data_IF_718455584407
#
_entry.id   IF_718455584407
#
_cell.length_a   1.000
_cell.length_b   1.000
_cell.length_c   1.000
_cell.angle_alpha   90.00
_cell.angle_beta   90.00
_cell.angle_gamma   90.00
#
_symmetry.space_group_name_H-M   'P 1'
#
loop_
_entity.id
_entity.type
_entity.pdbx_description
1 polymer ?
2 non-polymer ?
3 non-polymer ?
4 water ?
#
# COMPACT_ATOMS: atom_id res chain seq x y z
N UNK A 29 -0.70 -26.00 -16.14
CA UNK A 29 -2.04 -25.93 -15.57
C UNK A 29 -2.20 -24.70 -14.69
N UNK A 30 -3.44 -24.47 -14.23
CA UNK A 30 -3.77 -23.30 -13.43
C UNK A 30 -3.42 -23.51 -11.96
N UNK A 31 -2.60 -22.62 -11.37
CA UNK A 31 -2.27 -22.76 -9.95
C UNK A 31 -3.46 -22.44 -9.06
N UNK A 32 -3.46 -22.96 -7.84
CA UNK A 32 -4.52 -22.66 -6.88
C UNK A 32 -4.68 -21.16 -6.72
N UNK A 33 -5.92 -20.72 -6.64
CA UNK A 33 -6.19 -19.34 -6.27
C UNK A 33 -7.42 -19.30 -5.37
N UNK A 34 -7.53 -18.27 -4.52
CA UNK A 34 -8.69 -18.14 -3.64
C UNK A 34 -9.99 -17.90 -4.42
N UNK A 35 -11.06 -18.56 -3.98
CA UNK A 35 -12.35 -18.48 -4.65
C UNK A 35 -13.36 -17.63 -3.88
N UNK A 36 -13.04 -17.35 -2.62
CA UNK A 36 -13.87 -16.50 -1.79
C UNK A 36 -12.96 -15.80 -0.79
N UNK A 37 -13.48 -14.77 -0.13
CA UNK A 37 -12.64 -13.93 0.71
C UNK A 37 -11.98 -14.74 1.85
N UNK A 38 -12.66 -15.74 2.38
CA UNK A 38 -12.08 -16.49 3.50
C UNK A 38 -10.92 -17.38 3.04
N UNK A 39 -10.82 -17.65 1.73
CA UNK A 39 -9.72 -18.46 1.21
C UNK A 39 -8.37 -17.74 1.35
N UNK A 40 -8.40 -16.44 1.61
CA UNK A 40 -7.15 -15.74 1.87
C UNK A 40 -6.48 -16.23 3.15
N UNK A 41 -7.22 -16.90 4.02
CA UNK A 41 -6.63 -17.58 5.18
C UNK A 41 -5.50 -18.53 4.77
N UNK A 42 -5.64 -19.10 3.57
CA UNK A 42 -4.74 -20.16 3.11
C UNK A 42 -3.50 -19.65 2.40
N UNK A 43 -3.46 -18.37 2.06
CA UNK A 43 -2.29 -17.85 1.39
C UNK A 43 -1.70 -16.66 2.15
N UNK A 44 -2.52 -15.97 2.94
CA UNK A 44 -2.04 -14.78 3.64
C UNK A 44 -0.99 -15.15 4.70
N UNK A 45 -0.91 -16.42 5.07
CA UNK A 45 0.14 -16.87 5.99
C UNK A 45 1.31 -17.55 5.28
N UNK A 46 1.24 -17.64 3.95
CA UNK A 46 2.37 -18.16 3.16
C UNK A 46 3.50 -17.14 3.14
N UNK A 47 3.87 -16.63 4.31
CA UNK A 47 4.83 -15.55 4.39
C UNK A 47 6.24 -16.00 4.01
N UNK A 48 6.81 -15.34 3.01
CA UNK A 48 8.18 -15.57 2.55
C UNK A 48 9.23 -14.92 3.45
N UNK A 49 8.89 -13.75 3.98
CA UNK A 49 9.79 -13.03 4.89
C UNK A 49 8.96 -12.39 5.98
N UNK A 50 9.11 -12.90 7.20
CA UNK A 50 8.35 -12.36 8.32
C UNK A 50 8.82 -10.97 8.71
N UNK A 51 7.88 -10.18 9.21
CA UNK A 51 8.14 -8.80 9.61
C UNK A 51 9.13 -8.61 10.74
N UNK A 52 9.22 -9.60 11.62
CA UNK A 52 10.31 -9.71 12.59
C UNK A 52 11.70 -10.02 11.98
N UNK A 53 11.77 -10.37 10.70
CA UNK A 53 13.06 -10.64 10.08
C UNK A 53 13.66 -9.35 9.56
N UNK A 54 14.20 -8.52 10.45
CA UNK A 54 14.73 -7.24 10.02
C UNK A 54 15.93 -7.34 9.08
N UNK A 55 15.98 -6.39 8.15
CA UNK A 55 17.09 -6.27 7.21
C UNK A 55 18.32 -5.89 8.01
N UNK A 56 19.50 -6.25 7.53
CA UNK A 56 20.74 -5.95 8.24
C UNK A 56 20.91 -4.45 8.48
N UNK A 57 20.48 -3.64 7.51
CA UNK A 57 20.54 -2.18 7.61
C UNK A 57 19.34 -1.51 8.28
N UNK A 58 18.40 -2.29 8.78
CA UNK A 58 17.23 -1.74 9.47
C UNK A 58 17.64 -0.94 10.70
N UNK A 59 17.00 0.22 10.92
CA UNK A 59 17.31 1.07 12.09
C UNK A 59 17.11 0.34 13.42
N UNK A 60 16.25 -0.68 13.42
CA UNK A 60 15.97 -1.40 14.65
C UNK A 60 16.73 -2.71 14.76
N UNK A 61 17.69 -2.94 13.87
CA UNK A 61 18.36 -4.24 13.77
C UNK A 61 18.99 -4.68 15.09
N UNK A 62 19.51 -3.72 15.84
CA UNK A 62 20.20 -3.99 17.10
C UNK A 62 19.33 -3.66 18.31
N UNK A 63 18.06 -3.37 18.08
CA UNK A 63 17.17 -2.96 19.15
C UNK A 63 16.30 -4.14 19.56
N UNK A 64 16.66 -4.78 20.67
CA UNK A 64 15.97 -5.99 21.11
C UNK A 64 14.51 -5.74 21.48
N UNK A 65 14.24 -4.61 22.11
CA UNK A 65 12.87 -4.25 22.46
C UNK A 65 12.02 -4.09 21.20
N UNK A 66 12.57 -3.40 20.20
CA UNK A 66 11.85 -3.23 18.93
C UNK A 66 11.62 -4.59 18.26
N UNK A 67 12.62 -5.45 18.30
CA UNK A 67 12.49 -6.79 17.72
C UNK A 67 11.35 -7.62 18.33
N UNK A 68 11.22 -7.57 19.64
CA UNK A 68 10.10 -8.20 20.34
C UNK A 68 8.78 -7.57 19.87
N UNK A 69 8.71 -6.24 19.89
CA UNK A 69 7.53 -5.53 19.42
C UNK A 69 7.14 -5.99 18.01
N UNK A 70 8.13 -6.13 17.11
CA UNK A 70 7.87 -6.59 15.74
C UNK A 70 7.34 -8.02 15.76
N UNK A 71 7.84 -8.83 16.70
CA UNK A 71 7.32 -10.18 16.91
C UNK A 71 5.86 -10.20 17.31
N UNK A 72 5.55 -9.34 18.27
CA UNK A 72 4.18 -9.17 18.72
C UNK A 72 3.25 -8.88 17.53
N UNK A 73 3.64 -7.95 16.67
CA UNK A 73 2.82 -7.60 15.52
C UNK A 73 2.68 -8.73 14.51
N UNK A 74 3.79 -9.40 14.22
CA UNK A 74 3.76 -10.51 13.27
C UNK A 74 2.86 -11.65 13.76
N UNK A 75 2.92 -11.92 15.06
CA UNK A 75 2.06 -12.94 15.65
C UNK A 75 0.57 -12.58 15.59
N UNK A 76 0.24 -11.30 15.78
CA UNK A 76 -1.14 -10.84 15.65
C UNK A 76 -1.69 -11.16 14.27
N UNK A 77 -0.88 -10.88 13.25
CA UNK A 77 -1.29 -11.12 11.88
C UNK A 77 -1.39 -12.61 11.58
N UNK A 78 -0.43 -13.40 12.09
CA UNK A 78 -0.41 -14.83 11.81
C UNK A 78 -1.62 -15.53 12.39
N UNK A 79 -2.08 -15.03 13.53
CA UNK A 79 -3.21 -15.66 14.22
C UNK A 79 -4.56 -15.18 13.72
N UNK A 80 -4.56 -14.08 12.97
CA UNK A 80 -5.79 -13.53 12.42
C UNK A 80 -6.43 -14.49 11.42
N UNK A 81 -7.75 -14.64 11.52
CA UNK A 81 -8.51 -15.40 10.52
C UNK A 81 -9.63 -14.56 9.98
N UNK A 82 -9.99 -14.73 8.70
CA UNK A 82 -11.07 -13.93 8.14
C UNK A 82 -12.34 -14.06 8.98
N UNK A 83 -12.98 -12.92 9.26
CA UNK A 83 -14.16 -12.90 10.10
C UNK A 83 -13.84 -12.25 11.45
N UNK A 84 -12.57 -12.35 11.85
CA UNK A 84 -12.10 -11.76 13.10
C UNK A 84 -12.16 -10.26 13.02
N UNK A 85 -12.51 -9.60 14.14
CA UNK A 85 -12.19 -8.18 14.23
C UNK A 85 -10.67 -8.07 14.24
N UNK A 86 -10.12 -7.07 13.56
CA UNK A 86 -8.66 -6.93 13.57
C UNK A 86 -8.26 -6.49 14.96
N UNK A 87 -7.34 -7.23 15.61
CA UNK A 87 -6.96 -6.90 16.99
C UNK A 87 -6.59 -5.44 17.15
N UNK A 88 -7.08 -4.83 18.22
CA UNK A 88 -6.68 -3.46 18.48
C UNK A 88 -5.35 -3.47 19.19
N UNK A 89 -4.59 -2.42 18.97
CA UNK A 89 -3.25 -2.32 19.49
C UNK A 89 -3.14 -1.09 20.35
N UNK A 90 -2.54 -1.21 21.52
CA UNK A 90 -2.19 -0.03 22.28
C UNK A 90 -0.80 0.41 21.85
N UNK A 91 -0.74 1.44 21.01
CA UNK A 91 0.55 1.94 20.57
C UNK A 91 1.22 2.68 21.71
N UNK A 92 2.55 2.62 21.74
CA UNK A 92 3.32 3.28 22.77
C UNK A 92 3.43 4.77 22.47
N UNK A 93 3.79 5.57 23.48
CA UNK A 93 4.00 7.00 23.29
C UNK A 93 5.03 7.27 22.21
N UNK A 94 6.09 6.47 22.21
CA UNK A 94 7.14 6.58 21.20
C UNK A 94 6.58 6.37 19.78
N UNK A 95 5.77 5.33 19.61
CA UNK A 95 5.18 5.01 18.31
C UNK A 95 4.26 6.12 17.84
N UNK A 96 3.47 6.66 18.77
CA UNK A 96 2.54 7.72 18.44
C UNK A 96 3.29 9.00 18.04
N UNK A 97 4.39 9.28 18.73
CA UNK A 97 5.20 10.45 18.40
C UNK A 97 5.80 10.32 17.00
N UNK A 98 6.24 9.11 16.64
CA UNK A 98 6.78 8.84 15.32
C UNK A 98 5.74 9.08 14.24
N UNK A 99 4.54 8.50 14.42
CA UNK A 99 3.40 8.76 13.55
C UNK A 99 3.12 10.27 13.42
N UNK A 100 3.07 10.95 14.56
CA UNK A 100 2.78 12.38 14.58
C UNK A 100 3.75 13.18 13.76
N UNK A 101 5.03 12.83 13.84
CA UNK A 101 6.07 13.55 13.11
C UNK A 101 5.89 13.36 11.61
N UNK A 102 5.64 12.12 11.22
CA UNK A 102 5.41 11.77 9.83
C UNK A 102 4.12 12.41 9.29
N UNK A 103 3.07 12.33 10.09
CA UNK A 103 1.75 12.86 9.75
C UNK A 103 1.77 14.37 9.54
N UNK A 104 2.43 15.07 10.46
CA UNK A 104 2.50 16.53 10.42
C UNK A 104 3.25 17.06 9.20
N UNK A 105 4.39 16.46 8.89
CA UNK A 105 5.17 16.88 7.73
C UNK A 105 4.52 16.56 6.39
N UNK A 106 3.98 15.36 6.26
CA UNK A 106 3.29 15.00 5.02
C UNK A 106 2.07 15.87 4.76
N UNK A 107 1.31 16.20 5.79
CA UNK A 107 0.07 16.96 5.58
C UNK A 107 0.33 18.39 5.09
N UNK A 108 1.54 18.88 5.31
CA UNK A 108 1.95 20.17 4.75
C UNK A 108 2.07 20.07 3.22
N UNK A 109 2.43 18.89 2.74
CA UNK A 109 2.71 18.68 1.33
C UNK A 109 1.49 18.25 0.51
N UNK A 110 0.56 17.52 1.11
CA UNK A 110 -0.56 16.93 0.38
C UNK A 110 -1.39 17.92 -0.47
N UNK A 111 -1.73 19.12 0.09
CA UNK A 111 -2.54 20.04 -0.72
C UNK A 111 -1.93 20.42 -2.06
N UNK A 112 -0.60 20.53 -2.14
CA UNK A 112 0.03 20.93 -3.39
C UNK A 112 0.56 19.75 -4.19
N UNK A 113 0.48 18.54 -3.63
CA UNK A 113 1.08 17.37 -4.27
C UNK A 113 0.11 16.25 -4.61
N UNK A 114 -0.80 15.94 -3.69
CA UNK A 114 -1.70 14.81 -3.85
C UNK A 114 -2.83 15.05 -4.84
N UNK A 115 -3.32 13.96 -5.44
CA UNK A 115 -4.44 14.03 -6.35
C UNK A 115 -5.76 14.40 -5.68
N UNK A 116 -6.70 14.82 -6.52
CA UNK A 116 -8.08 15.21 -6.19
C UNK A 116 -8.63 14.26 -5.13
N UNK A 117 -8.73 13.00 -5.54
CA UNK A 117 -9.38 11.94 -4.79
C UNK A 117 -8.76 11.74 -3.41
N UNK A 118 -7.43 11.86 -3.34
CA UNK A 118 -6.75 11.69 -2.06
C UNK A 118 -7.16 12.80 -1.10
N UNK A 119 -7.15 14.02 -1.61
CA UNK A 119 -7.49 15.19 -0.79
C UNK A 119 -8.94 15.18 -0.35
N UNK A 120 -9.81 14.58 -1.16
CA UNK A 120 -11.22 14.50 -0.84
C UNK A 120 -11.49 13.52 0.32
N UNK A 121 -10.74 12.43 0.35
CA UNK A 121 -11.01 11.38 1.32
C UNK A 121 -10.24 11.52 2.63
N UNK A 122 -9.10 12.18 2.61
CA UNK A 122 -8.31 12.36 3.83
C UNK A 122 -9.10 13.02 5.00
N UNK A 123 -9.91 14.06 4.73
CA UNK A 123 -10.67 14.64 5.85
C UNK A 123 -11.75 13.72 6.41
N UNK A 124 -12.31 12.85 5.57
CA UNK A 124 -13.27 11.87 6.06
C UNK A 124 -12.62 10.95 7.08
N UNK A 125 -11.36 10.57 6.84
CA UNK A 125 -10.62 9.70 7.75
C UNK A 125 -10.30 10.37 9.08
N UNK A 126 -10.04 11.67 9.04
CA UNK A 126 -9.84 12.41 10.28
C UNK A 126 -11.12 12.39 11.10
N UNK A 127 -12.24 12.59 10.43
CA UNK A 127 -13.54 12.59 11.08
C UNK A 127 -14.04 11.27 11.64
N UNK A 128 -13.91 10.20 10.86
CA UNK A 128 -14.46 8.91 11.29
C UNK A 128 -13.48 7.86 11.80
N UNK A 129 -12.20 7.97 11.46
CA UNK A 129 -11.23 6.98 11.88
C UNK A 129 -10.14 7.48 12.82
N UNK A 130 -10.29 8.69 13.34
CA UNK A 130 -9.34 9.21 14.29
C UNK A 130 -7.95 9.53 13.80
N UNK A 131 -7.84 10.05 12.58
CA UNK A 131 -6.55 10.43 12.02
C UNK A 131 -6.20 11.79 12.64
N UNK A 132 -5.20 11.79 13.50
CA UNK A 132 -4.75 13.00 14.20
C UNK A 132 -3.29 12.80 14.53
N UNK A 133 -2.60 13.92 14.74
CA UNK A 133 -1.18 13.88 15.08
C UNK A 133 -0.90 13.03 16.33
N UNK A 134 -1.85 13.01 17.28
CA UNK A 134 -1.58 12.35 18.56
C UNK A 134 -2.32 11.02 18.70
N UNK A 135 -2.78 10.48 17.58
CA UNK A 135 -3.50 9.22 17.61
C UNK A 135 -3.24 8.41 16.37
N UNK A 136 -2.80 7.17 16.54
CA UNK A 136 -2.67 6.24 15.42
C UNK A 136 -3.98 5.50 15.21
N UNK A 137 -4.55 5.60 14.01
CA UNK A 137 -5.82 4.92 13.69
C UNK A 137 -5.68 3.41 13.84
N UNK A 138 -6.76 2.77 14.28
CA UNK A 138 -6.79 1.32 14.38
C UNK A 138 -7.21 0.73 13.04
N UNK A 139 -6.60 -0.39 12.65
CA UNK A 139 -6.93 -1.03 11.38
C UNK A 139 -8.40 -1.46 11.31
N UNK A 140 -8.94 -2.01 12.40
CA UNK A 140 -10.36 -2.36 12.42
C UNK A 140 -11.29 -1.20 12.06
N UNK A 141 -11.08 -0.04 12.66
CA UNK A 141 -11.90 1.13 12.36
C UNK A 141 -11.76 1.55 10.90
N UNK A 142 -10.53 1.53 10.41
CA UNK A 142 -10.26 1.91 9.03
C UNK A 142 -10.91 0.90 8.08
N UNK A 143 -10.80 -0.37 8.42
CA UNK A 143 -11.42 -1.43 7.64
C UNK A 143 -12.93 -1.26 7.55
N UNK A 144 -13.57 -0.93 8.67
CA UNK A 144 -15.02 -0.71 8.68
C UNK A 144 -15.42 0.48 7.83
N UNK A 145 -14.61 1.54 7.87
CA UNK A 145 -14.82 2.70 7.03
C UNK A 145 -14.76 2.32 5.54
N UNK A 146 -13.71 1.61 5.15
CA UNK A 146 -13.54 1.22 3.75
C UNK A 146 -14.67 0.29 3.30
N UNK A 147 -15.14 -0.59 4.17
CA UNK A 147 -16.18 -1.54 3.79
C UNK A 147 -17.44 -0.79 3.34
N UNK A 148 -17.79 0.25 4.09
CA UNK A 148 -18.95 1.06 3.77
C UNK A 148 -18.75 1.90 2.50
N UNK A 149 -17.53 2.41 2.30
CA UNK A 149 -17.28 3.32 1.18
C UNK A 149 -17.16 2.60 -0.16
N UNK A 150 -16.37 1.52 -0.20
CA UNK A 150 -16.05 0.85 -1.46
C UNK A 150 -16.06 -0.67 -1.37
N UNK A 151 -16.36 -1.24 -0.20
CA UNK A 151 -16.25 -2.68 -0.07
C UNK A 151 -14.86 -3.22 0.23
N UNK A 152 -13.82 -2.41 0.04
CA UNK A 152 -12.49 -2.69 0.60
C UNK A 152 -12.42 -2.97 2.10
N UNK A 153 -11.64 -3.97 2.45
CA UNK A 153 -11.37 -4.26 3.84
C UNK A 153 -9.88 -4.51 4.04
N UNK A 154 -9.46 -4.53 5.30
CA UNK A 154 -8.05 -4.69 5.63
C UNK A 154 -7.81 -6.06 6.23
N UNK A 155 -6.66 -6.65 5.91
CA UNK A 155 -6.21 -7.85 6.59
C UNK A 155 -4.79 -7.61 7.09
N UNK A 156 -4.55 -7.80 8.41
CA UNK A 156 -3.18 -7.61 8.89
C UNK A 156 -2.28 -8.71 8.35
N UNK A 157 -1.07 -8.35 7.94
CA UNK A 157 -0.19 -9.32 7.31
C UNK A 157 1.14 -9.38 8.06
N UNK A 158 1.62 -10.59 8.29
CA UNK A 158 2.82 -10.82 9.09
C UNK A 158 4.07 -10.27 8.41
N UNK A 159 4.12 -10.39 7.09
CA UNK A 159 5.27 -9.92 6.34
C UNK A 159 5.05 -10.02 4.85
N UNK A 160 6.15 -10.12 4.10
CA UNK A 160 6.11 -10.19 2.64
C UNK A 160 5.49 -11.48 2.11
N UNK A 161 4.55 -11.34 1.18
CA UNK A 161 3.95 -12.48 0.49
C UNK A 161 4.44 -12.52 -0.96
N UNK A 162 4.27 -13.65 -1.63
CA UNK A 162 4.53 -13.71 -3.06
C UNK A 162 3.63 -12.69 -3.76
N UNK A 163 4.05 -12.19 -4.93
CA UNK A 163 3.17 -11.30 -5.71
C UNK A 163 1.81 -11.94 -5.96
N UNK A 164 1.80 -13.25 -6.23
CA UNK A 164 0.54 -13.95 -6.48
C UNK A 164 -0.41 -13.84 -5.27
N UNK A 165 0.11 -14.13 -4.08
CA UNK A 165 -0.73 -14.12 -2.89
C UNK A 165 -1.15 -12.71 -2.50
N UNK A 166 -0.23 -11.75 -2.61
CA UNK A 166 -0.55 -10.38 -2.25
C UNK A 166 -1.62 -9.80 -3.19
N UNK A 167 -1.43 -9.96 -4.50
CA UNK A 167 -2.40 -9.47 -5.46
C UNK A 167 -3.75 -10.18 -5.36
N UNK A 168 -3.75 -11.47 -4.97
CA UNK A 168 -5.00 -12.20 -4.91
C UNK A 168 -5.97 -11.56 -3.90
N UNK A 169 -5.43 -10.93 -2.87
CA UNK A 169 -6.28 -10.25 -1.90
C UNK A 169 -7.13 -9.19 -2.55
N UNK A 170 -6.51 -8.43 -3.47
CA UNK A 170 -7.21 -7.35 -4.15
C UNK A 170 -8.43 -7.85 -4.94
N UNK A 171 -8.41 -9.11 -5.38
CA UNK A 171 -9.56 -9.65 -6.11
C UNK A 171 -10.83 -9.63 -5.25
N UNK A 172 -10.65 -9.67 -3.93
CA UNK A 172 -11.79 -9.66 -3.02
C UNK A 172 -11.84 -8.35 -2.26
N UNK A 173 -11.20 -7.34 -2.84
CA UNK A 173 -11.07 -6.01 -2.24
C UNK A 173 -10.53 -6.10 -0.83
N UNK A 174 -9.48 -6.92 -0.67
CA UNK A 174 -8.79 -7.02 0.60
C UNK A 174 -7.38 -6.48 0.41
N UNK A 175 -6.99 -5.57 1.30
CA UNK A 175 -5.64 -5.04 1.28
C UNK A 175 -4.86 -5.62 2.45
N UNK A 176 -3.78 -6.31 2.14
CA UNK A 176 -2.89 -6.87 3.14
C UNK A 176 -2.03 -5.75 3.70
N UNK A 177 -2.07 -5.57 5.02
CA UNK A 177 -1.68 -4.31 5.62
C UNK A 177 -0.81 -4.49 6.87
N UNK A 178 0.38 -3.85 6.88
CA UNK A 178 1.26 -3.97 8.04
C UNK A 178 0.67 -3.15 9.20
N UNK A 179 0.93 -3.59 10.42
CA UNK A 179 0.32 -3.02 11.61
C UNK A 179 1.33 -2.33 12.53
N UNK A 180 2.61 -2.67 12.34
CA UNK A 180 3.67 -2.10 13.16
C UNK A 180 4.05 -0.69 12.71
N UNK A 181 4.76 0.01 13.58
CA UNK A 181 5.26 1.35 13.32
C UNK A 181 6.77 1.32 13.09
N UNK A 182 7.24 2.11 12.13
CA UNK A 182 8.67 2.26 11.88
C UNK A 182 9.44 2.64 13.14
N UNK A 183 10.71 2.26 13.19
CA UNK A 183 11.58 2.56 14.31
C UNK A 183 11.69 4.07 14.52
N UNK A 184 11.67 4.49 15.79
CA UNK A 184 11.59 5.92 16.10
C UNK A 184 12.86 6.70 15.77
N UNK A 185 13.98 6.00 15.66
CA UNK A 185 15.27 6.63 15.37
C UNK A 185 15.31 7.28 13.99
N UNK A 186 14.48 6.80 13.08
CA UNK A 186 14.44 7.34 11.73
C UNK A 186 13.01 7.39 11.20
N UNK A 187 12.25 8.42 11.60
CA UNK A 187 10.87 8.57 11.17
C UNK A 187 10.73 8.66 9.65
N UNK A 188 11.86 8.78 8.96
CA UNK A 188 11.97 8.91 7.50
C UNK A 188 12.48 7.65 6.78
N UNK A 189 12.42 6.51 7.44
CA UNK A 189 12.91 5.22 6.94
C UNK A 189 11.86 4.54 6.06
N UNK A 190 12.16 4.48 4.77
CA UNK A 190 11.16 4.05 3.81
C UNK A 190 11.22 2.70 3.05
N UNK A 191 12.35 1.95 3.09
CA UNK A 191 12.28 0.80 2.18
C UNK A 191 11.37 -0.39 2.57
N UNK A 192 10.84 -0.43 3.79
CA UNK A 192 9.73 -1.33 4.15
C UNK A 192 8.41 -0.63 4.45
N UNK A 193 7.30 -1.26 4.07
CA UNK A 193 6.03 -0.65 4.46
C UNK A 193 5.87 -0.74 5.98
N UNK A 194 5.27 0.27 6.59
CA UNK A 194 4.81 0.14 7.97
C UNK A 194 3.40 0.70 7.97
N UNK A 195 2.80 0.86 9.14
CA UNK A 195 1.38 1.10 9.15
C UNK A 195 1.15 2.58 8.83
N UNK A 196 2.16 3.41 9.07
CA UNK A 196 2.14 4.80 8.63
C UNK A 196 1.95 4.87 7.11
N UNK A 197 2.71 4.06 6.38
CA UNK A 197 2.59 3.95 4.93
C UNK A 197 1.19 3.46 4.54
N UNK A 198 0.71 2.42 5.21
CA UNK A 198 -0.60 1.91 4.87
C UNK A 198 -1.70 2.96 5.07
N UNK A 199 -1.68 3.61 6.23
CA UNK A 199 -2.78 4.48 6.61
C UNK A 199 -2.76 5.82 5.88
N UNK A 200 -1.56 6.34 5.63
CA UNK A 200 -1.43 7.64 4.98
C UNK A 200 -1.27 7.51 3.48
N UNK A 201 -0.69 6.40 3.03
CA UNK A 201 -0.44 6.24 1.60
C UNK A 201 -1.58 5.54 0.88
N UNK A 202 -2.03 4.41 1.42
CA UNK A 202 -2.98 3.56 0.71
C UNK A 202 -4.45 3.84 0.98
N UNK A 203 -4.79 3.97 2.25
CA UNK A 203 -6.19 3.98 2.66
C UNK A 203 -7.04 5.11 2.02
N UNK A 204 -6.53 6.36 1.96
CA UNK A 204 -7.42 7.37 1.37
C UNK A 204 -7.87 7.08 -0.06
N UNK A 205 -7.04 6.40 -0.85
CA UNK A 205 -7.43 6.09 -2.21
C UNK A 205 -8.28 4.83 -2.30
N UNK A 206 -8.08 3.87 -1.39
CA UNK A 206 -8.97 2.70 -1.36
C UNK A 206 -10.41 3.11 -1.07
N UNK A 207 -10.59 4.30 -0.51
CA UNK A 207 -11.91 4.83 -0.20
C UNK A 207 -12.58 5.46 -1.42
N UNK A 208 -11.88 5.46 -2.55
CA UNK A 208 -12.41 6.07 -3.76
C UNK A 208 -12.88 4.98 -4.72
N UNK A 209 -14.18 4.98 -5.07
CA UNK A 209 -14.72 3.92 -5.94
C UNK A 209 -13.92 3.67 -7.21
N UNK A 210 -13.53 4.71 -7.96
CA UNK A 210 -12.79 4.49 -9.21
C UNK A 210 -11.46 3.79 -8.97
N UNK A 211 -10.78 4.15 -7.89
CA UNK A 211 -9.50 3.54 -7.54
C UNK A 211 -9.68 2.12 -7.02
N UNK A 212 -10.73 1.91 -6.22
CA UNK A 212 -11.02 0.57 -5.69
C UNK A 212 -11.30 -0.42 -6.83
N UNK A 213 -12.02 0.04 -7.85
CA UNK A 213 -12.29 -0.81 -9.00
C UNK A 213 -11.00 -1.13 -9.77
N UNK A 214 -10.19 -0.11 -10.00
CA UNK A 214 -8.88 -0.29 -10.63
C UNK A 214 -8.03 -1.32 -9.89
N UNK A 215 -7.96 -1.18 -8.58
CA UNK A 215 -7.16 -2.08 -7.76
C UNK A 215 -7.70 -3.52 -7.78
N UNK A 216 -9.02 -3.65 -7.63
CA UNK A 216 -9.63 -4.98 -7.63
C UNK A 216 -9.34 -5.70 -8.94
N UNK A 217 -9.34 -4.96 -10.05
CA UNK A 217 -9.17 -5.60 -11.34
C UNK A 217 -7.73 -6.09 -11.56
N UNK A 218 -6.76 -5.47 -10.88
CA UNK A 218 -5.41 -6.03 -10.86
C UNK A 218 -5.46 -7.41 -10.21
N UNK A 219 -6.12 -7.49 -9.05
CA UNK A 219 -6.22 -8.75 -8.34
C UNK A 219 -6.97 -9.79 -9.15
N UNK A 220 -8.09 -9.40 -9.75
CA UNK A 220 -8.89 -10.35 -10.53
C UNK A 220 -8.09 -10.91 -11.70
N UNK A 221 -7.37 -10.03 -12.39
CA UNK A 221 -6.50 -10.45 -13.48
C UNK A 221 -5.43 -11.46 -13.03
N UNK A 222 -4.99 -11.32 -11.78
CA UNK A 222 -3.89 -12.16 -11.28
C UNK A 222 -4.33 -13.58 -10.91
N UNK A 223 -5.61 -13.77 -10.63
CA UNK A 223 -6.08 -15.06 -10.11
C UNK A 223 -5.84 -16.18 -11.12
N UNK A 224 -5.04 -17.17 -10.71
CA UNK A 224 -4.75 -18.30 -11.59
C UNK A 224 -3.92 -17.95 -12.82
N UNK A 225 -3.36 -16.76 -12.84
CA UNK A 225 -2.57 -16.35 -14.00
C UNK A 225 -1.18 -17.01 -13.97
N UNK A 226 -0.51 -17.01 -15.12
CA UNK A 226 0.85 -17.54 -15.20
C UNK A 226 1.79 -16.75 -14.30
N UNK A 227 2.91 -17.39 -13.92
CA UNK A 227 3.95 -16.71 -13.16
C UNK A 227 4.38 -15.42 -13.86
N UNK A 228 4.56 -15.52 -15.18
CA UNK A 228 4.96 -14.38 -16.00
C UNK A 228 3.94 -13.25 -15.90
N UNK A 229 2.67 -13.59 -16.04
CA UNK A 229 1.60 -12.59 -16.00
C UNK A 229 1.53 -11.94 -14.62
N UNK A 230 1.61 -12.75 -13.57
CA UNK A 230 1.59 -12.19 -12.21
C UNK A 230 2.71 -11.17 -12.02
N UNK A 231 3.90 -11.45 -12.54
CA UNK A 231 5.04 -10.56 -12.37
C UNK A 231 4.81 -9.23 -13.07
N UNK A 232 4.23 -9.29 -14.27
CA UNK A 232 3.92 -8.08 -15.03
C UNK A 232 2.82 -7.26 -14.37
N UNK A 233 1.80 -7.94 -13.84
CA UNK A 233 0.75 -7.26 -13.08
C UNK A 233 1.33 -6.57 -11.84
N UNK A 234 2.26 -7.26 -11.16
CA UNK A 234 2.90 -6.71 -9.97
C UNK A 234 3.66 -5.42 -10.30
N UNK A 235 4.35 -5.42 -11.43
CA UNK A 235 5.10 -4.24 -11.84
C UNK A 235 4.16 -3.09 -12.21
N UNK A 236 3.05 -3.39 -12.88
CA UNK A 236 2.04 -2.38 -13.16
C UNK A 236 1.44 -1.83 -11.86
N UNK A 237 1.16 -2.72 -10.92
CA UNK A 237 0.70 -2.33 -9.59
C UNK A 237 1.69 -1.35 -8.94
N UNK A 238 2.97 -1.72 -8.97
CA UNK A 238 4.04 -0.90 -8.38
C UNK A 238 4.04 0.53 -8.93
N UNK A 239 3.93 0.67 -10.25
CA UNK A 239 4.05 1.99 -10.87
C UNK A 239 2.71 2.73 -11.02
N UNK A 240 1.68 2.21 -10.36
CA UNK A 240 0.41 2.92 -10.26
C UNK A 240 0.06 3.05 -8.78
N UNK A 241 -0.43 1.97 -8.18
CA UNK A 241 -0.83 1.98 -6.77
C UNK A 241 0.28 2.46 -5.83
N UNK A 242 1.54 2.10 -6.08
CA UNK A 242 2.59 2.48 -5.14
C UNK A 242 3.34 3.77 -5.53
N UNK A 243 3.63 3.98 -6.81
CA UNK A 243 4.44 5.13 -7.23
C UNK A 243 3.86 5.91 -8.40
N UNK A 244 2.55 5.82 -8.59
CA UNK A 244 1.91 6.46 -9.72
C UNK A 244 1.75 7.96 -9.60
N UNK A 245 1.85 8.62 -10.75
CA UNK A 245 1.46 10.01 -10.90
C UNK A 245 0.24 10.08 -11.80
N UNK A 246 -0.56 11.13 -11.66
CA UNK A 246 -1.68 11.29 -12.59
C UNK A 246 -1.79 12.75 -13.03
N UNK A 247 -2.47 12.97 -14.16
CA UNK A 247 -2.66 14.32 -14.65
C UNK A 247 -4.08 14.79 -14.40
N UNK A 248 -4.21 15.94 -13.75
CA UNK A 248 -5.52 16.45 -13.37
C UNK A 248 -5.57 17.94 -13.61
N UNK A 249 -6.50 18.38 -14.46
CA UNK A 249 -6.62 19.78 -14.85
C UNK A 249 -5.26 20.33 -15.28
N UNK A 250 -4.53 19.53 -16.05
CA UNK A 250 -3.27 19.96 -16.63
C UNK A 250 -2.06 19.86 -15.70
N UNK A 251 -2.27 19.49 -14.45
CA UNK A 251 -1.18 19.41 -13.48
C UNK A 251 -0.79 17.97 -13.20
N UNK A 252 0.48 17.74 -12.89
CA UNK A 252 0.93 16.43 -12.42
C UNK A 252 0.64 16.31 -10.93
N UNK A 253 -0.05 15.23 -10.54
CA UNK A 253 -0.35 15.00 -9.13
C UNK A 253 0.08 13.59 -8.74
N UNK A 254 0.15 13.34 -7.44
CA UNK A 254 0.62 12.05 -6.94
C UNK A 254 -0.54 11.19 -6.44
N UNK A 255 -0.57 9.91 -6.81
CA UNK A 255 -1.52 9.02 -6.18
C UNK A 255 -0.86 7.76 -5.64
N UNK A 256 0.43 7.56 -5.92
CA UNK A 256 1.13 6.37 -5.44
C UNK A 256 1.34 6.40 -3.95
N UNK A 257 1.01 5.31 -3.26
CA UNK A 257 1.08 5.27 -1.81
C UNK A 257 2.51 5.39 -1.26
N UNK A 258 3.46 4.85 -2.00
CA UNK A 258 4.86 4.87 -1.61
C UNK A 258 5.38 6.29 -1.63
N UNK A 259 4.84 7.09 -2.53
CA UNK A 259 5.16 8.51 -2.59
C UNK A 259 4.45 9.30 -1.50
N UNK A 260 3.17 9.01 -1.31
CA UNK A 260 2.35 9.75 -0.34
C UNK A 260 2.79 9.56 1.12
N UNK A 261 3.63 8.57 1.39
CA UNK A 261 4.11 8.35 2.76
C UNK A 261 5.62 8.57 2.88
N UNK A 262 6.23 9.11 1.82
CA UNK A 262 7.65 9.41 1.84
C UNK A 262 7.86 10.90 1.58
N UNK A 263 8.25 11.62 2.62
CA UNK A 263 8.38 13.07 2.52
C UNK A 263 9.33 13.50 1.42
N UNK A 264 10.50 12.86 1.35
CA UNK A 264 11.51 13.26 0.38
C UNK A 264 11.13 12.91 -1.06
N UNK A 265 10.61 11.70 -1.28
CA UNK A 265 10.31 11.33 -2.67
C UNK A 265 9.02 12.00 -3.16
N UNK A 266 8.11 12.33 -2.25
CA UNK A 266 6.91 13.07 -2.62
C UNK A 266 7.30 14.38 -3.28
N UNK A 267 8.21 15.11 -2.64
CA UNK A 267 8.72 16.36 -3.20
C UNK A 267 9.45 16.13 -4.51
N UNK A 268 10.29 15.10 -4.52
CA UNK A 268 11.10 14.78 -5.70
C UNK A 268 10.27 14.46 -6.93
N UNK A 269 9.19 13.70 -6.74
CA UNK A 269 8.36 13.27 -7.86
C UNK A 269 7.75 14.42 -8.66
N UNK A 270 7.45 15.53 -8.00
CA UNK A 270 6.86 16.68 -8.69
C UNK A 270 7.86 17.79 -8.92
N UNK A 271 9.14 17.53 -8.67
CA UNK A 271 10.17 18.50 -9.01
C UNK A 271 10.53 18.33 -10.48
N UNK A 272 11.42 19.16 -11.00
CA UNK A 272 11.88 19.01 -12.37
C UNK A 272 12.96 17.96 -12.53
N UNK A 273 13.44 17.44 -11.40
CA UNK A 273 14.51 16.44 -11.39
C UNK A 273 14.06 15.02 -11.69
N UNK A 274 12.75 14.80 -11.82
CA UNK A 274 12.25 13.46 -12.08
C UNK A 274 11.91 13.19 -13.53
N UNK A 275 12.21 11.99 -13.98
CA UNK A 275 11.86 11.56 -15.33
C UNK A 275 10.47 10.93 -15.27
N UNK A 276 9.59 11.35 -16.18
CA UNK A 276 8.22 10.85 -16.20
C UNK A 276 7.83 10.37 -17.60
N UNK A 277 7.14 9.23 -17.64
CA UNK A 277 6.69 8.64 -18.89
C UNK A 277 5.19 8.32 -18.76
N UNK A 278 4.47 8.32 -19.89
CA UNK A 278 3.05 7.95 -19.80
C UNK A 278 2.89 6.50 -19.34
N UNK A 279 1.86 6.25 -18.52
CA UNK A 279 1.54 4.88 -18.14
C UNK A 279 1.10 4.10 -19.37
N UNK A 280 1.76 2.97 -19.59
CA UNK A 280 1.51 2.14 -20.76
C UNK A 280 1.97 0.75 -20.38
N UNK A 281 1.04 -0.13 -19.99
CA UNK A 281 1.41 -1.38 -19.31
C UNK A 281 2.45 -2.23 -20.04
N UNK A 282 2.38 -2.30 -21.37
CA UNK A 282 3.37 -3.06 -22.15
C UNK A 282 4.78 -2.48 -21.99
N UNK A 283 4.90 -1.17 -21.82
CA UNK A 283 6.20 -0.56 -21.55
C UNK A 283 6.52 -0.52 -20.04
N UNK A 284 5.53 -0.18 -19.23
CA UNK A 284 5.74 -0.04 -17.80
C UNK A 284 6.21 -1.36 -17.14
N UNK A 285 5.69 -2.48 -17.62
CA UNK A 285 6.02 -3.77 -17.01
C UNK A 285 7.48 -4.19 -17.26
N UNK A 286 8.16 -3.49 -18.17
CA UNK A 286 9.59 -3.73 -18.40
C UNK A 286 10.48 -2.99 -17.39
N UNK A 287 9.89 -2.05 -16.67
CA UNK A 287 10.66 -1.23 -15.75
C UNK A 287 10.97 -1.94 -14.44
N UNK A 288 12.23 -1.85 -14.03
CA UNK A 288 12.68 -2.41 -12.77
C UNK A 288 12.11 -1.63 -11.59
N UNK A 289 11.61 -2.34 -10.58
CA UNK A 289 11.12 -1.72 -9.37
C UNK A 289 12.24 -1.55 -8.35
N UNK A 290 12.64 -0.31 -8.10
CA UNK A 290 13.75 -0.04 -7.19
C UNK A 290 13.29 0.00 -5.73
N UNK A 291 14.20 -0.30 -4.82
CA UNK A 291 13.83 -0.53 -3.42
C UNK A 291 14.46 0.47 -2.44
N UNK A 292 15.77 0.67 -2.56
CA UNK A 292 16.51 1.46 -1.57
C UNK A 292 16.84 2.87 -2.07
N UNK A 293 16.30 3.23 -3.22
CA UNK A 293 16.50 4.57 -3.78
C UNK A 293 15.19 5.13 -4.27
N UNK A 294 15.19 6.42 -4.65
CA UNK A 294 14.10 6.98 -5.44
C UNK A 294 13.95 6.13 -6.70
N UNK A 295 12.74 6.07 -7.24
CA UNK A 295 12.56 5.46 -8.56
C UNK A 295 13.34 6.25 -9.63
N UNK A 296 13.76 5.56 -10.68
CA UNK A 296 14.45 6.23 -11.79
C UNK A 296 13.45 6.90 -12.74
N UNK A 297 12.23 6.41 -12.75
CA UNK A 297 11.20 6.97 -13.62
C UNK A 297 9.84 6.81 -12.97
N UNK A 298 8.95 7.77 -13.21
CA UNK A 298 7.58 7.65 -12.74
C UNK A 298 6.64 7.60 -13.94
N UNK A 299 5.53 6.90 -13.78
CA UNK A 299 4.57 6.78 -14.87
C UNK A 299 3.31 7.58 -14.56
N UNK A 300 2.87 8.34 -15.56
CA UNK A 300 1.74 9.23 -15.40
C UNK A 300 0.48 8.63 -16.03
N UNK A 301 -0.53 8.39 -15.20
CA UNK A 301 -1.83 7.95 -15.70
C UNK A 301 -2.70 9.17 -15.99
N UNK A 302 -3.55 9.06 -17.01
CA UNK A 302 -4.44 10.17 -17.34
C UNK A 302 -5.53 10.32 -16.28
N UNK A 303 -6.04 9.19 -15.82
CA UNK A 303 -7.04 9.13 -14.76
C UNK A 303 -7.07 7.70 -14.25
N UNK A 304 -7.77 7.46 -13.14
CA UNK A 304 -7.91 6.09 -12.65
C UNK A 304 -8.72 5.28 -13.64
N UNK A 305 -9.72 5.93 -14.23
CA UNK A 305 -10.54 5.28 -15.23
C UNK A 305 -9.74 4.89 -16.49
N UNK A 306 -8.87 5.77 -16.97
CA UNK A 306 -8.03 5.43 -18.12
C UNK A 306 -7.03 4.31 -17.79
N UNK A 307 -6.45 4.37 -16.60
CA UNK A 307 -5.48 3.36 -16.17
C UNK A 307 -6.17 2.00 -16.15
N UNK A 308 -7.40 1.98 -15.65
CA UNK A 308 -8.20 0.78 -15.62
C UNK A 308 -8.45 0.25 -17.04
N UNK A 309 -8.79 1.14 -17.96
CA UNK A 309 -9.02 0.73 -19.34
C UNK A 309 -7.76 0.16 -19.98
N UNK A 310 -6.62 0.81 -19.72
CA UNK A 310 -5.36 0.32 -20.27
C UNK A 310 -4.98 -1.05 -19.74
N UNK A 311 -5.23 -1.29 -18.44
CA UNK A 311 -4.95 -2.61 -17.88
C UNK A 311 -5.85 -3.68 -18.50
N UNK A 312 -7.10 -3.34 -18.76
CA UNK A 312 -8.03 -4.30 -19.35
C UNK A 312 -7.51 -4.78 -20.69
N UNK A 313 -7.04 -3.84 -21.51
CA UNK A 313 -6.48 -4.18 -22.82
C UNK A 313 -5.24 -5.04 -22.66
N UNK A 314 -4.40 -4.66 -21.70
CA UNK A 314 -3.16 -5.37 -21.43
C UNK A 314 -3.38 -6.80 -20.94
N UNK A 315 -4.33 -6.98 -20.02
CA UNK A 315 -4.52 -8.30 -19.42
C UNK A 315 -5.03 -9.32 -20.44
N UNK A 316 -5.74 -8.84 -21.45
CA UNK A 316 -6.21 -9.71 -22.53
C UNK A 316 -5.04 -10.35 -23.28
N UNK A 317 -3.91 -9.66 -23.28
CA UNK A 317 -2.74 -10.12 -24.02
C UNK A 317 -1.85 -11.07 -23.22
N UNK A 318 -2.09 -11.18 -21.92
CA UNK A 318 -1.23 -12.02 -21.08
C UNK A 318 -1.98 -13.10 -20.29
N UNK A 319 -3.30 -13.16 -20.44
CA UNK A 319 -4.08 -14.14 -19.69
C UNK A 319 -5.19 -14.75 -20.54
X LIG B 1 2.34 0.00 -0.23
X LIG C 1 3.98 -6.33 -2.38
X LIG C 1 3.82 -6.87 -1.16
X LIG C 1 3.99 -8.19 -0.96
X LIG C 1 3.49 -4.75 -1.05
X LIG C 1 4.32 -9.00 -2.04
X LIG C 1 4.31 -7.09 -3.43
X LIG C 1 7.53 -6.23 5.81
X LIG C 1 8.61 -6.34 6.68
X LIG C 1 9.86 -6.70 6.19
X LIG C 1 10.03 -6.94 4.84
X LIG C 1 8.96 -6.84 3.96
X LIG C 1 7.70 -6.49 4.44
X LIG C 1 6.60 -6.36 3.59
X LIG C 1 6.78 -6.10 2.23
X LIG C 1 5.66 -5.96 1.41
X LIG C 1 5.32 -6.47 4.12
X LIG C 1 4.21 -6.33 3.29
X LIG C 1 4.37 -6.08 1.93
X LIG C 1 3.22 -5.93 1.14
X LIG C 1 3.52 -5.86 -0.32
X LIG C 1 3.85 -8.72 0.14
X LIG C 1 4.48 -8.41 -3.30
X LIG C 1 4.78 -9.08 -4.28
X LIG C 1 4.48 -6.47 -4.77
X LIG C 1 3.15 -6.51 -5.55
X LIG C 1 3.77 -5.02 -2.32
X LIG C 1 3.16 -3.33 -0.53
X LIG C 1 4.36 -2.38 -0.47
X LIG C 1 4.22 -1.08 -0.27
X LIG C 1 5.43 -0.53 -0.27
X LIG C 1 5.82 0.82 -0.11
X LIG C 1 7.24 1.06 -0.65
X LIG C 1 8.17 0.06 0.01
X LIG C 1 7.79 -1.33 -0.52
X LIG C 1 6.32 -1.51 -0.45
X LIG C 1 5.66 -2.68 -0.58
#
# INVERSE_FOLDING_TARGET
MKHHHHHHHGAAGTSLYKKAGENLYFQGSVPWFPKKISDLDHCANRVLMYGSELDADHPGFKDNVYRKRRKYFADLAMNYKHGDPIPKVEFTEEEIKTWGTVFQELNKLYPTHACREYLKNLPLLSKYCGYREDNIPQLEDVSNFLKERTGFSIRPVAGYLSPRDFLSGLAFRVFHCTQYVRHSSDPFYTPEPDTCHELLGHVPLLAEPSFAQFSQEIGLASLGASEEAVQKLATCYFFTVEFGLCKQDGQLRVFGAGLLSSISELKHALSGHAKVKPFDPKITCKQECLITTFQDVYFVSESFEDAKEKMREFTKTIKRPFGVKY
FE FE
UX3 C4 C5 C6 C8 N1 N3 CAG CAE CAD CAF CAH CAZ CBA CAL CAJ CAK CAI CAX CAT N7 O6 C2 O2 CAP CAA N9 CAS CAY NAU CBB CAQ CAN CAO CAR NBH CAM
#
